data_IF_093051140799
#
_entry.id   IF_093051140799
#
_cell.length_a   1.000
_cell.length_b   1.000
_cell.length_c   1.000
_cell.angle_alpha   90.00
_cell.angle_beta   90.00
_cell.angle_gamma   90.00
#
_symmetry.space_group_name_H-M   'P 1'
#
loop_
_entity.id
_entity.type
_entity.pdbx_description
1 polymer ?
#
# COMPACT_ATOMS: atom_id res chain seq x y z
N UNK A 1 -8.02 -16.73 -7.44
CA UNK A 1 -8.59 -15.11 -8.39
C UNK A 1 -9.79 -14.95 -9.11
N UNK A 2 -10.48 -14.56 -8.70
CA UNK A 2 -12.06 -15.04 -9.13
C UNK A 2 -11.86 -14.53 -10.99
N UNK A 3 -12.64 -15.01 -11.74
CA UNK A 3 -12.65 -14.96 -12.90
C UNK A 3 -12.91 -13.47 -13.71
N UNK A 4 -12.85 -12.75 -13.15
CA UNK A 4 -13.56 -11.00 -13.22
C UNK A 4 -12.37 -10.55 -12.88
N UNK A 5 -11.46 -10.48 -11.69
CA UNK A 5 -10.43 -10.04 -11.59
C UNK A 5 -9.39 -10.57 -12.72
N UNK A 6 -9.47 -11.57 -13.26
CA UNK A 6 -8.71 -12.05 -14.70
C UNK A 6 -8.97 -11.29 -15.41
N UNK A 7 -10.36 -11.26 -16.18
CA UNK A 7 -10.87 -10.77 -17.50
C UNK A 7 -10.34 -9.00 -18.00
N UNK A 8 -9.93 -8.27 -16.31
CA UNK A 8 -9.28 -6.65 -16.31
C UNK A 8 -8.03 -6.79 -16.91
N UNK A 9 -7.27 -7.77 -17.44
CA UNK A 9 -5.88 -7.57 -17.47
C UNK A 9 -5.97 -8.40 -18.86
N UNK A 10 -6.97 -9.12 -19.43
CA UNK A 10 -6.99 -9.70 -20.85
C UNK A 10 -7.76 -8.48 -21.74
N UNK A 11 -7.93 -8.92 -23.23
CA UNK A 11 -8.14 -8.67 -24.29
C UNK A 11 -9.80 -8.64 -23.83
N UNK A 12 -10.42 -8.05 -24.12
CA UNK A 12 -12.19 -7.69 -23.83
C UNK A 12 -13.04 -8.89 -23.87
N UNK A 13 -13.33 -9.09 -23.26
CA UNK A 13 -14.74 -10.53 -23.29
C UNK A 13 -15.88 -10.04 -23.00
N UNK A 14 -16.98 -11.10 -22.97
CA UNK A 14 -18.02 -10.57 -22.74
C UNK A 14 -18.51 -10.65 -21.21
N UNK A 15 -17.68 -11.01 -20.51
CA UNK A 15 -17.84 -10.17 -19.03
C UNK A 15 -18.01 -8.98 -18.99
N UNK A 16 -17.05 -8.45 -19.41
CA UNK A 16 -16.38 -7.12 -19.14
C UNK A 16 -17.67 -6.42 -19.73
N UNK A 17 -17.87 -6.52 -21.51
CA UNK A 17 -18.99 -6.42 -21.91
C UNK A 17 -20.34 -5.74 -20.82
N UNK A 18 -20.92 -7.38 -20.31
CA UNK A 18 -22.19 -7.43 -19.56
C UNK A 18 -21.74 -6.33 -18.50
N UNK A 19 -20.71 -6.32 -17.82
CA UNK A 19 -20.79 -5.21 -16.91
C UNK A 19 -20.35 -3.69 -16.83
N UNK A 20 -20.37 -3.25 -18.21
CA UNK A 20 -20.19 -2.29 -18.76
C UNK A 20 -21.54 -1.21 -18.14
N UNK A 21 -22.72 -1.54 -17.86
CA UNK A 21 -23.87 -0.88 -17.49
C UNK A 21 -23.78 -0.22 -16.58
N UNK A 22 -22.82 -1.57 -15.28
CA UNK A 22 -22.55 -1.27 -13.70
C UNK A 22 -21.65 -0.20 -13.27
N UNK A 23 -20.37 -0.40 -14.88
CA UNK A 23 -19.29 0.47 -14.27
C UNK A 23 -19.83 1.65 -14.80
N UNK A 24 -20.66 2.04 -15.66
CA UNK A 24 -21.72 3.79 -16.32
C UNK A 24 -22.54 4.02 -14.84
N UNK A 25 -22.65 3.16 -13.80
CA UNK A 25 -23.85 3.58 -12.44
C UNK A 25 -22.47 3.52 -11.78
N UNK A 26 -21.54 2.89 -11.82
CA UNK A 26 -20.09 3.74 -10.26
C UNK A 26 -19.65 5.14 -10.99
N UNK A 27 -19.72 4.90 -12.24
CA UNK A 27 -18.89 6.32 -12.95
C UNK A 27 -19.99 7.56 -12.63
N UNK A 28 -21.24 7.36 -12.50
CA UNK A 28 -22.05 8.14 -12.19
C UNK A 28 -22.25 8.94 -10.83
N UNK A 29 -22.05 7.44 -9.92
CA UNK A 29 -22.12 7.64 -8.60
C UNK A 29 -20.54 8.72 -8.45
N UNK A 30 -19.52 8.28 -8.34
CA UNK A 30 -18.52 8.49 -8.31
C UNK A 30 -18.13 9.80 -8.32
N UNK A 31 -18.32 10.38 -10.34
CA UNK A 31 -18.31 11.58 -10.19
C UNK A 31 -19.55 12.80 -9.66
N UNK A 32 -20.53 12.32 -9.27
CA UNK A 32 -21.35 12.95 -8.73
C UNK A 32 -20.81 13.46 -7.11
N UNK A 33 -20.89 12.50 -6.72
CA UNK A 33 -20.22 12.42 -5.37
C UNK A 33 -18.92 13.24 -5.23
N UNK A 34 -17.45 13.53 -6.19
CA UNK A 34 -16.84 14.51 -6.65
C UNK A 34 -17.50 15.68 -6.54
N UNK A 35 -18.11 16.03 -7.51
CA UNK A 35 -18.77 16.97 -8.19
C UNK A 35 -19.20 17.68 -6.70
N UNK A 36 -20.39 17.10 -5.80
CA UNK A 36 -20.72 17.55 -4.91
C UNK A 36 -19.68 18.32 -3.62
N UNK A 37 -18.48 17.30 -3.94
CA UNK A 37 -17.28 18.38 -2.65
C UNK A 37 -16.53 19.28 -3.84
N UNK A 38 -16.65 19.50 -4.99
CA UNK A 38 -15.77 20.53 -6.12
C UNK A 38 -16.29 21.52 -6.11
N UNK A 39 -17.91 21.63 -5.86
CA UNK A 39 -18.62 22.65 -6.02
C UNK A 39 -19.29 23.37 -4.32
N UNK A 40 -18.57 22.76 -3.15
CA UNK A 40 -18.76 23.25 -2.06
C UNK A 40 -20.16 22.46 -1.24
N UNK A 41 -20.99 22.06 -1.83
CA UNK A 41 -22.13 21.26 -1.70
C UNK A 41 -21.98 20.05 -0.04
N UNK A 42 -20.74 19.65 0.09
CA UNK A 42 -19.98 19.11 0.80
C UNK A 42 -19.18 19.46 1.65
N UNK A 43 -18.90 20.00 2.74
CA UNK A 43 -18.08 19.96 3.33
C UNK A 43 -16.47 19.18 3.28
N UNK A 44 -15.29 19.39 3.23
CA UNK A 44 -14.14 18.95 3.83
C UNK A 44 -14.35 19.52 4.86
N UNK A 45 -12.97 18.01 5.62
CA UNK A 45 -12.32 18.44 7.06
C UNK A 45 -11.56 18.80 6.88
N UNK A 46 -10.72 20.16 7.24
CA UNK A 46 -9.34 20.73 7.14
C UNK A 46 -8.90 20.35 8.93
N UNK A 47 -7.75 19.40 8.50
CA UNK A 47 -7.10 19.41 9.46
C UNK A 47 -5.78 20.33 10.10
N UNK A 48 -5.13 20.42 11.22
CA UNK A 48 -4.68 21.56 11.56
C UNK A 48 -3.32 21.63 10.98
N UNK A 49 -2.91 20.12 10.87
CA UNK A 49 -1.72 19.48 9.96
C UNK A 49 -1.90 19.43 8.90
N UNK A 50 -0.40 19.79 8.04
CA UNK A 50 -0.17 19.32 6.46
C UNK A 50 -0.60 17.90 6.36
N UNK A 51 -1.57 17.29 5.42
CA UNK A 51 -2.19 15.63 5.25
C UNK A 51 -1.67 16.16 3.65
N UNK A 52 -0.34 14.81 3.37
CA UNK A 52 -0.29 14.17 2.66
C UNK A 52 -1.33 12.86 2.18
N UNK A 53 -1.61 12.79 0.97
CA UNK A 53 -2.37 11.20 0.42
C UNK A 53 -1.14 10.42 -0.14
N UNK A 54 -1.29 9.09 -0.09
CA UNK A 54 -0.70 8.83 -0.80
C UNK A 54 -1.83 7.18 -1.16
N UNK A 55 -1.98 7.54 -2.75
CA UNK A 55 -3.22 6.52 -3.19
C UNK A 55 -3.13 6.15 -4.45
N UNK A 56 -3.81 5.32 -4.90
CA UNK A 56 -3.98 5.15 -6.78
C UNK A 56 -5.75 5.06 -7.50
N UNK A 57 -5.63 5.14 -8.31
CA UNK A 57 -6.77 4.84 -8.88
C UNK A 57 -7.43 3.62 -9.68
N UNK A 58 -6.93 2.55 -9.08
CA UNK A 58 -7.18 1.26 -8.88
C UNK A 58 -7.01 0.53 -7.79
N UNK A 59 -7.79 -0.55 -8.26
CA UNK A 59 -7.68 -1.85 -7.20
C UNK A 59 -6.45 -2.91 -7.46
N UNK A 60 -6.45 -3.34 -6.02
CA UNK A 60 -4.84 -4.14 -6.44
C UNK A 60 -3.18 -3.32 -5.51
N UNK A 61 -2.63 -4.42 -5.87
CA UNK A 61 -1.01 -4.00 -5.62
C UNK A 61 -0.51 -3.23 -5.84
N UNK A 62 -0.40 -1.77 -5.96
CA UNK A 62 -0.02 -0.97 -7.04
C UNK A 62 1.40 -0.24 -6.42
N UNK A 63 2.02 -0.83 -5.62
CA UNK A 63 3.19 -0.24 -4.78
C UNK A 63 3.14 0.51 -3.48
N UNK A 64 2.27 1.21 -3.31
CA UNK A 64 1.71 2.02 -2.02
C UNK A 64 2.43 2.40 -1.11
N UNK A 65 2.45 0.35 -0.38
CA UNK A 65 2.83 0.45 0.96
C UNK A 65 4.42 0.26 0.81
N UNK A 66 5.36 -0.03 -0.07
CA UNK A 66 6.65 0.38 -0.23
C UNK A 66 7.27 1.92 -0.72
N UNK A 67 6.09 2.42 -1.50
CA UNK A 67 6.58 3.98 -1.32
C UNK A 67 6.40 4.81 -0.03
N UNK A 68 5.28 4.31 0.86
CA UNK A 68 4.91 5.11 2.46
C UNK A 68 6.20 4.46 2.76
N UNK A 69 6.84 3.39 2.87
CA UNK A 69 7.82 2.85 3.41
C UNK A 69 8.91 3.38 3.48
N UNK A 70 9.78 4.34 2.02
CA UNK A 70 10.32 5.08 1.65
C UNK A 70 10.05 6.71 2.31
N UNK A 71 8.77 6.77 2.24
CA UNK A 71 8.48 8.60 2.14
C UNK A 71 8.82 9.07 3.72
N UNK A 72 7.87 8.22 4.12
CA UNK A 72 7.94 8.58 5.84
C UNK A 72 9.50 8.62 6.43
N UNK A 73 10.47 7.88 6.21
CA UNK A 73 12.21 7.83 6.29
C UNK A 73 12.53 9.29 6.06
N UNK A 74 11.85 9.46 4.78
CA UNK A 74 12.37 10.48 3.52
C UNK A 74 12.03 11.99 4.29
N UNK A 75 10.91 12.20 5.36
CA UNK A 75 10.19 13.55 5.52
C UNK A 75 10.78 13.54 6.85
N UNK A 76 11.15 12.13 7.58
CA UNK A 76 11.68 11.86 9.18
C UNK A 76 12.95 12.67 8.83
N UNK A 77 13.37 12.64 7.90
CA UNK A 77 15.33 13.02 7.46
C UNK A 77 15.24 14.65 7.48
N UNK A 78 13.86 14.96 7.08
CA UNK A 78 13.93 16.82 7.59
C UNK A 78 13.52 17.25 8.38
N UNK A 79 13.28 16.31 9.28
CA UNK A 79 13.35 16.57 10.38
C UNK A 79 11.41 16.55 11.13
N UNK A 80 10.90 16.22 10.54
CA UNK A 80 9.79 16.36 10.74
C UNK A 80 9.03 14.97 11.57
N UNK A 81 7.87 15.39 12.65
CA UNK A 81 7.31 14.50 12.74
C UNK A 81 6.41 13.57 12.47
N UNK A 82 6.63 12.50 11.63
CA UNK A 82 5.49 11.83 11.02
C UNK A 82 4.44 10.96 11.38
N UNK A 83 3.64 11.13 11.45
CA UNK A 83 2.27 9.90 11.52
C UNK A 83 1.44 9.70 10.60
N UNK A 84 1.14 8.25 10.35
CA UNK A 84 0.52 7.59 9.31
C UNK A 84 -1.34 7.38 9.87
N UNK A 85 -2.17 7.43 8.66
CA UNK A 85 -3.23 7.05 8.73
C UNK A 85 -3.79 5.87 8.00
N UNK A 86 -4.57 4.76 7.94
CA UNK A 86 -4.94 3.90 6.90
C UNK A 86 -6.39 3.69 7.68
N UNK A 87 -7.09 2.66 6.50
CA UNK A 87 -8.23 2.23 7.05
C UNK A 87 -8.41 1.10 7.53
N UNK A 88 -7.07 0.35 7.57
CA UNK A 88 -7.22 -0.61 8.33
C UNK A 88 -8.29 -1.97 7.04
N UNK A 89 -8.12 -1.79 5.97
CA UNK A 89 -9.06 -3.05 4.94
C UNK A 89 -8.67 -4.44 5.45
N UNK A 90 -10.25 -5.03 5.62
CA UNK A 90 -9.77 -6.32 6.73
C UNK A 90 -9.68 -6.56 7.59
N UNK A 91 -9.48 -5.35 7.93
CA UNK A 91 -8.91 -5.14 9.83
C UNK A 91 -10.08 -5.50 10.27
N UNK A 92 -10.08 -6.14 11.86
CA UNK A 92 -11.08 -5.75 12.60
C UNK A 92 -10.87 -5.29 14.17
N UNK A 93 -10.57 -4.22 14.04
CA UNK A 93 -10.30 -3.13 15.46
C UNK A 93 -11.33 -3.48 16.67
N UNK A 94 -10.72 -3.55 18.08
CA UNK A 94 -11.23 -3.73 18.98
C UNK A 94 -12.34 -2.27 18.92
N UNK A 95 -11.70 -0.75 18.32
CA UNK A 95 -12.19 0.23 18.73
C UNK A 95 -11.81 0.80 17.39
N UNK A 96 -12.43 2.38 17.31
CA UNK A 96 -11.80 3.21 16.20
C UNK A 96 -11.99 4.35 16.92
N UNK A 97 -10.92 5.26 16.47
CA UNK A 97 -9.67 4.99 15.87
C UNK A 97 -8.98 4.15 16.74
N UNK A 98 -7.60 2.97 16.07
CA UNK A 98 -7.41 2.16 16.96
C UNK A 98 -5.70 2.71 16.38
N UNK A 99 -4.90 2.89 17.50
CA UNK A 99 -3.46 3.11 17.56
C UNK A 99 -2.71 1.47 17.52
N UNK A 100 -2.36 1.88 16.39
CA UNK A 100 -0.93 0.11 16.48
C UNK A 100 -0.17 0.57 17.41
N UNK A 101 0.23 -1.35 17.84
CA UNK A 101 1.26 -1.24 19.08
C UNK A 101 1.96 -2.57 18.40
N UNK A 102 3.04 -2.76 19.19
CA UNK A 102 3.79 -3.93 19.53
C UNK A 102 2.87 -5.30 19.47
N UNK A 103 1.99 -4.94 20.01
CA UNK A 103 0.41 -5.98 20.48
C UNK A 103 -0.42 -6.55 19.49
N UNK A 104 -0.09 -5.28 18.70
CA UNK A 104 -1.53 -5.32 17.75
C UNK A 104 -0.81 -6.67 16.66
N UNK A 105 -1.85 -7.36 16.58
CA UNK A 105 -2.03 -8.35 15.45
C UNK A 105 -2.37 -7.84 14.24
N UNK A 106 -2.25 -8.67 13.09
CA UNK A 106 -2.63 -7.95 11.48
C UNK A 106 -4.03 -8.16 11.49
N UNK A 107 -4.88 -9.02 12.28
CA UNK A 107 -6.19 -8.91 12.30
C UNK A 107 -6.94 -7.85 12.86
N UNK A 108 -6.34 -6.98 14.07
CA UNK A 108 -6.86 -6.19 14.32
C UNK A 108 -6.43 -5.13 13.86
N UNK A 109 -5.24 -4.89 13.19
CA UNK A 109 -4.55 -3.35 12.38
C UNK A 109 -4.74 -3.33 10.87
N UNK A 110 -4.46 -4.75 10.07
CA UNK A 110 -4.33 -4.87 8.94
C UNK A 110 -2.74 -5.29 9.08
N UNK A 111 -2.69 -5.75 7.97
CA UNK A 111 -1.16 -6.47 7.28
C UNK A 111 -0.22 -5.06 7.01
N UNK A 112 -0.98 -3.68 5.99
CA UNK A 112 -0.18 -3.11 5.66
C UNK A 112 -0.01 -1.84 6.82
N UNK A 113 -1.35 -1.62 7.88
CA UNK A 113 -0.71 -0.74 8.65
C UNK A 113 0.21 -1.41 9.71
N UNK A 114 0.16 -2.45 10.04
CA UNK A 114 0.86 -3.23 10.86
C UNK A 114 2.42 -3.33 10.30
N UNK A 115 2.87 -3.49 9.15
CA UNK A 115 3.96 -3.66 8.30
C UNK A 115 4.60 -2.18 8.60
N UNK A 116 3.91 -1.31 7.98
CA UNK A 116 4.21 0.30 8.44
C UNK A 116 4.81 0.13 9.70
N UNK A 117 3.94 0.49 11.07
CA UNK A 117 4.63 0.29 11.99
C UNK A 117 5.80 -0.43 12.36
N UNK A 118 5.76 -1.71 12.20
CA UNK A 118 6.65 -2.72 12.33
C UNK A 118 8.20 -1.95 11.95
N UNK A 119 8.06 -1.50 10.50
CA UNK A 119 9.66 -1.22 9.80
C UNK A 119 9.74 0.27 10.42
N UNK A 120 8.72 1.03 10.53
CA UNK A 120 9.17 2.69 10.92
C UNK A 120 9.33 2.99 12.20
N UNK A 121 8.47 2.60 13.34
CA UNK A 121 8.26 3.14 14.63
C UNK A 121 7.26 4.22 14.77
N UNK A 122 7.08 4.80 13.86
CA UNK A 122 6.27 5.36 13.36
C UNK A 122 4.65 5.47 14.16
N UNK A 123 3.99 6.70 14.78
CA UNK A 123 2.35 6.40 14.89
C UNK A 123 1.46 6.50 14.21
N UNK A 124 1.14 4.98 14.14
CA UNK A 124 0.06 4.56 12.69
C UNK A 124 -0.82 4.47 13.64
N UNK A 125 -2.21 5.14 13.14
CA UNK A 125 -3.47 4.82 13.56
C UNK A 125 -4.54 4.52 12.49
N UNK A 126 -5.17 3.35 12.53
CA UNK A 126 -6.31 2.97 11.45
C UNK A 126 -7.43 3.32 11.81
N UNK A 127 -8.38 3.82 11.33
CA UNK A 127 -10.17 4.02 11.34
C UNK A 127 -10.67 4.69 9.84
N UNK A 128 -12.19 4.20 9.60
CA UNK A 128 -13.03 4.08 8.62
C UNK A 128 -12.91 6.28 8.77
N UNK A 129 -13.31 6.78 9.71
CA UNK A 129 -13.48 8.13 10.05
C UNK A 129 -11.99 9.04 10.27
N UNK A 130 -11.31 9.37 9.20
CA UNK A 130 -9.79 10.02 8.84
C UNK A 130 -9.99 11.29 9.45
N UNK A 131 -10.86 11.90 10.15
CA UNK A 131 -11.49 13.19 10.76
C UNK A 131 -10.71 12.64 12.29
N UNK A 132 -11.50 11.74 12.90
CA UNK A 132 -11.41 10.81 14.04
C UNK A 132 -9.75 10.64 14.22
N UNK A 133 -9.20 9.90 13.07
CA UNK A 133 -8.11 9.05 13.29
C UNK A 133 -7.14 10.71 13.36
N UNK A 134 -7.16 11.69 12.67
CA UNK A 134 -6.86 12.61 12.61
C UNK A 134 -6.12 13.41 13.87
N UNK A 135 -7.27 13.72 14.35
CA UNK A 135 -7.50 14.39 15.96
C UNK A 135 -6.99 13.46 17.03
N UNK A 136 -7.02 12.14 16.79
CA UNK A 136 -6.58 11.36 17.52
C UNK A 136 -4.99 11.41 17.63
N UNK A 137 -4.34 11.46 16.35
CA UNK A 137 -2.67 11.72 16.65
C UNK A 137 -2.25 13.45 16.95
N UNK A 138 -3.26 13.99 16.39
CA UNK A 138 -2.94 15.92 16.76
C UNK A 138 -2.72 15.60 18.83
N UNK A 139 -3.74 15.20 19.32
CA UNK A 139 -4.22 15.50 20.57
C UNK A 139 -3.28 14.50 21.56
N UNK A 140 -2.32 13.07 20.98
CA UNK A 140 -1.64 12.56 21.65
C UNK A 140 0.29 12.44 21.15
N UNK A 141 0.02 12.95 20.14
CA UNK A 141 1.08 13.07 19.28
C UNK A 141 1.82 14.07 18.29
N UNK A 142 0.84 14.99 18.68
CA UNK A 142 1.54 15.95 18.01
C UNK A 142 2.11 16.28 16.55
N UNK A 143 1.46 15.75 15.70
CA UNK A 143 2.72 15.12 14.44
C UNK A 143 2.83 16.77 13.03
N UNK A 144 3.75 16.87 12.68
CA UNK A 144 4.43 17.97 12.01
C UNK A 144 3.97 17.35 10.32
N UNK A 145 3.07 16.38 9.77
CA UNK A 145 2.51 15.83 9.20
C UNK A 145 1.72 14.60 9.24
N UNK A 146 0.99 14.06 8.74
CA UNK A 146 0.10 13.13 8.42
C UNK A 146 0.33 12.74 7.04
N UNK A 147 0.58 11.40 6.95
CA UNK A 147 0.75 10.60 5.53
C UNK A 147 -0.61 9.37 5.63
N UNK A 148 -1.50 10.16 4.57
CA UNK A 148 -2.25 8.59 4.53
C UNK A 148 -2.04 7.86 3.23
N UNK A 149 -2.33 6.48 3.92
CA UNK A 149 -1.68 5.50 3.24
C UNK A 149 -3.23 4.82 2.44
N UNK A 150 -3.60 5.28 1.08
CA UNK A 150 -4.85 5.01 0.59
C UNK A 150 -6.18 6.31 1.27
N UNK A 151 -6.66 6.82 -0.03
CA UNK A 151 -7.35 8.06 0.40
C UNK A 151 -7.84 8.62 -0.35
N UNK A 152 -7.26 8.28 -2.27
CA UNK A 152 -7.39 9.49 -3.36
C UNK A 152 -8.60 9.91 -3.58
N UNK A 153 -10.25 8.55 -2.94
CA UNK A 153 -11.38 8.76 -2.92
C UNK A 153 -11.85 9.42 -1.74
N UNK A 154 -10.96 9.61 -0.75
CA UNK A 154 -11.95 10.33 0.32
C UNK A 154 -11.95 12.21 0.67
N UNK A 155 -12.90 12.31 -0.56
CA UNK A 155 -13.27 13.84 -0.55
C UNK A 155 -13.42 14.33 0.41
N UNK A 156 -14.07 13.89 1.70
CA UNK A 156 -14.26 14.48 2.97
C UNK A 156 -13.23 15.10 3.53
N UNK A 157 -11.40 14.51 3.30
CA UNK A 157 -10.87 15.02 3.89
C UNK A 157 -10.34 15.84 3.22
N UNK A 158 -9.63 17.26 3.74
CA UNK A 158 -8.74 18.11 2.42
C UNK A 158 -7.36 17.94 2.86
N UNK A 159 -6.69 18.09 1.98
CA UNK A 159 -5.23 18.16 1.97
C UNK A 159 -4.12 18.30 0.94
N UNK A 160 -3.32 18.99 1.60
CA UNK A 160 -1.88 19.65 0.98
C UNK A 160 -1.14 18.87 -0.42
N UNK A 161 -1.05 17.99 -0.09
CA UNK A 161 -0.49 17.07 -0.99
C UNK A 161 -1.26 15.61 -1.94
N UNK A 162 -1.85 15.70 -2.97
CA UNK A 162 -1.74 14.12 -3.66
C UNK A 162 -0.64 13.52 -4.35
N UNK A 163 -0.44 12.69 -3.91
CA UNK A 163 0.31 11.63 -4.54
C UNK A 163 -0.49 10.11 -5.04
N UNK A 164 -0.19 9.80 -6.30
CA UNK A 164 -0.87 8.86 -6.72
C UNK A 164 -0.11 7.83 -7.61
N UNK A 165 0.10 6.66 -6.84
CA UNK A 165 1.53 5.78 -7.55
C UNK A 165 0.45 4.79 -9.02
N UNK A 166 1.03 4.85 -9.66
CA UNK A 166 0.73 3.90 -11.06
C UNK A 166 1.46 2.67 -10.94
N UNK A 167 1.46 1.38 -11.19
CA UNK A 167 2.13 0.64 -11.54
C UNK A 167 2.39 0.42 -12.53
N UNK A 168 3.72 0.32 -13.47
CA UNK A 168 4.01 0.76 -14.81
C UNK A 168 3.78 -0.31 -15.23
N UNK A 169 3.79 -2.00 -14.72
CA UNK A 169 3.87 -2.83 -15.64
C UNK A 169 2.14 -2.79 -16.28
N UNK A 170 1.51 -3.15 -14.89
CA UNK A 170 -0.17 -3.41 -15.60
C UNK A 170 -0.98 -1.80 -15.83
N UNK A 171 -0.33 -0.71 -15.78
CA UNK A 171 -0.93 0.39 -15.77
C UNK A 171 -2.45 0.59 -15.61
N UNK A 172 -3.51 0.70 -16.83
CA UNK A 172 -4.51 0.33 -16.25
C UNK A 172 -5.56 -0.65 -16.59
N UNK A 173 -5.02 -1.96 -16.87
CA UNK A 173 -5.91 -2.87 -17.27
C UNK A 173 -6.69 -2.25 -18.61
N UNK A 174 -7.93 -3.12 -19.04
CA UNK A 174 -8.51 -2.70 -20.24
C UNK A 174 -9.21 -1.39 -19.90
N UNK A 175 -8.50 -0.41 -19.07
CA UNK A 175 -9.26 1.01 -18.87
C UNK A 175 -10.44 1.15 -18.29
N UNK A 176 -11.10 0.42 -18.05
CA UNK A 176 -12.65 0.46 -17.69
C UNK A 176 -12.52 0.71 -15.82
N UNK A 177 -13.94 1.19 -15.43
CA UNK A 177 -13.95 1.56 -14.00
C UNK A 177 -14.44 0.34 -13.47
N UNK A 178 -14.50 -0.10 -12.25
CA UNK A 178 -15.45 -0.94 -11.65
C UNK A 178 -16.81 -1.26 -11.96
N UNK A 179 -17.16 -2.50 -12.01
CA UNK A 179 -16.61 -3.75 -12.16
C UNK A 179 -16.14 -4.29 -13.45
N UNK A 180 -16.23 -3.54 -14.41
CA UNK A 180 -15.82 -3.93 -15.87
C UNK A 180 -14.45 -4.03 -15.83
N UNK A 181 -13.64 -2.80 -15.33
CA UNK A 181 -12.31 -3.02 -14.90
C UNK A 181 -11.90 -2.58 -13.71
N UNK A 182 -10.22 -2.58 -13.65
CA UNK A 182 -9.73 -2.57 -12.34
C UNK A 182 -9.59 -0.92 -11.60
N UNK A 183 -10.12 0.35 -12.18
CA UNK A 183 -9.95 1.38 -12.29
C UNK A 183 -11.42 1.68 -11.00
N UNK A 184 -10.83 2.33 -9.86
CA UNK A 184 -11.68 3.57 -8.96
C UNK A 184 -12.14 4.55 -9.55
N UNK A 185 -10.85 5.61 -10.53
CA UNK A 185 -10.85 6.63 -11.07
C UNK A 185 -10.63 6.62 -12.54
N UNK A 186 -11.42 7.56 -13.75
CA UNK A 186 -10.47 7.39 -14.77
C UNK A 186 -9.13 8.19 -14.57
N UNK A 187 -8.26 7.79 -15.89
CA UNK A 187 -6.55 8.16 -16.07
C UNK A 187 -6.65 9.62 -16.22
N UNK A 188 -7.87 10.66 -16.21
CA UNK A 188 -7.82 11.66 -16.39
C UNK A 188 -7.77 12.52 -14.62
N UNK A 189 -7.75 12.00 -13.89
CA UNK A 189 -7.68 11.62 -12.87
C UNK A 189 -6.03 11.96 -12.21
N UNK A 190 -5.19 11.58 -12.88
CA UNK A 190 -3.53 11.85 -12.94
C UNK A 190 -3.35 13.56 -13.13
N UNK A 191 -4.02 14.23 -13.80
CA UNK A 191 -3.97 15.79 -14.05
C UNK A 191 -4.18 16.59 -13.17
N UNK A 192 -4.63 15.91 -12.23
CA UNK A 192 -5.65 16.84 -11.00
C UNK A 192 -4.60 16.42 -9.85
N UNK A 193 -4.21 15.52 -9.29
CA UNK A 193 -2.95 15.19 -7.99
C UNK A 193 -1.79 16.39 -8.46
N UNK A 194 -1.13 16.07 -7.16
CA UNK A 194 0.66 17.05 -7.26
C UNK A 194 1.35 16.29 -7.88
N UNK A 195 1.00 14.94 -7.48
CA UNK A 195 2.45 14.09 -8.12
C UNK A 195 1.98 12.78 -8.74
N UNK A 196 2.31 12.23 -10.22
CA UNK A 196 1.99 10.83 -10.38
C UNK A 196 3.41 10.04 -10.43
N UNK A 197 3.86 8.90 -9.16
CA UNK A 197 4.38 8.40 -9.50
C UNK A 197 4.66 6.51 -9.75
N UNK A 198 5.37 6.49 -10.71
CA UNK A 198 5.59 5.14 -11.18
C UNK A 198 6.20 4.18 -10.50
N UNK A 199 5.78 2.82 -10.08
CA UNK A 199 6.18 1.66 -9.65
C UNK A 199 6.48 0.65 -10.90
N UNK A 200 8.10 0.62 -10.52
CA UNK A 200 8.33 -0.68 -11.29
C UNK A 200 9.56 0.55 -13.04
N UNK A 201 9.58 1.72 -12.56
CA UNK A 201 10.50 2.30 -13.33
C UNK A 201 11.18 3.67 -12.81
N UNK A 202 12.70 3.51 -13.18
CA UNK A 202 13.62 4.72 -12.86
C UNK A 202 13.56 6.04 -14.02
N UNK A 203 13.30 5.76 -14.88
CA UNK A 203 13.45 6.26 -15.97
C UNK A 203 12.51 8.03 -16.02
N UNK A 204 11.36 7.54 -15.06
CA UNK A 204 10.65 8.60 -14.72
C UNK A 204 10.38 9.37 -13.78
N UNK A 205 9.13 10.15 -12.96
CA UNK A 205 9.08 9.95 -11.84
C UNK A 205 8.63 9.10 -10.95
N UNK A 206 9.34 7.71 -10.86
CA UNK A 206 9.34 6.73 -10.35
C UNK A 206 10.31 6.69 -9.47
N UNK A 207 9.95 4.98 -8.98
CA UNK A 207 11.28 4.01 -7.99
C UNK A 207 10.82 2.63 -8.56
N UNK A 208 11.86 1.97 -8.34
CA UNK A 208 12.51 0.52 -8.54
C UNK A 208 11.61 -0.05 -6.95
N UNK A 209 11.84 -1.53 -6.98
CA UNK A 209 12.19 -2.00 -6.28
C UNK A 209 13.11 -2.77 -5.68
N UNK A 210 14.04 -2.88 -4.57
CA UNK A 210 15.37 -3.27 -4.75
C UNK A 210 15.27 -4.37 -3.37
N UNK A 211 15.54 -5.90 -3.44
CA UNK A 211 15.77 -6.39 -2.52
C UNK A 211 17.09 -6.34 -1.33
N UNK A 212 16.58 -6.14 -0.27
CA UNK A 212 17.68 -6.01 0.70
C UNK A 212 17.84 -7.00 1.60
N UNK A 213 17.14 -7.85 1.43
CA UNK A 213 17.80 -9.11 2.05
C UNK A 213 16.18 -10.34 2.06
N UNK A 214 17.02 -11.84 2.64
CA UNK A 214 16.04 -12.38 3.26
C UNK A 214 16.01 -12.38 4.73
N UNK A 215 14.94 -12.69 5.62
CA UNK A 215 14.40 -12.40 7.03
C UNK A 215 14.03 -13.46 7.59
N UNK A 216 14.32 -13.76 8.93
CA UNK A 216 13.38 -14.95 9.10
C UNK A 216 11.92 -14.47 9.40
N UNK A 217 10.67 -15.14 9.26
CA UNK A 217 9.20 -14.69 10.01
C UNK A 217 9.23 -14.30 11.41
N UNK A 218 9.97 -15.67 11.62
CA UNK A 218 10.10 -15.61 13.64
C UNK A 218 10.38 -14.70 14.25
N UNK A 219 11.75 -14.18 14.40
CA UNK A 219 12.77 -13.20 14.71
C UNK A 219 12.56 -11.52 13.99
N UNK A 220 11.85 -11.79 12.56
CA UNK A 220 12.17 -10.18 11.75
C UNK A 220 13.75 -10.53 11.80
N UNK A 221 14.78 -10.80 11.98
CA UNK A 221 16.32 -10.45 11.67
C UNK A 221 16.78 -11.55 10.41
N UNK A 222 17.75 -10.38 9.95
CA UNK A 222 18.22 -10.69 8.85
C UNK A 222 18.82 -12.13 8.35
N UNK A 223 18.98 -12.81 7.76
CA UNK A 223 19.24 -14.37 7.58
C UNK A 223 20.57 -14.26 6.49
N UNK A 224 21.33 -14.71 7.01
CA UNK A 224 22.80 -14.64 5.66
C UNK A 224 22.89 -16.47 5.14
N UNK A 225 22.32 -17.15 6.58
CA UNK A 225 22.23 -18.70 6.33
C UNK A 225 21.62 -19.30 6.14
N UNK A 226 21.10 -19.86 5.14
CA UNK A 226 19.53 -20.55 5.23
C UNK A 226 19.55 -21.21 3.82
N UNK A 227 18.91 -22.74 3.88
CA UNK A 227 18.90 -23.26 2.49
C UNK A 227 18.37 -22.64 1.70
N UNK A 228 18.64 -22.42 0.13
CA UNK A 228 17.59 -21.18 -0.52
C UNK A 228 16.79 -21.87 -1.48
N UNK A 229 16.21 -22.72 -1.25
CA UNK A 229 15.30 -23.79 -1.77
C UNK A 229 13.94 -24.05 -0.81
N UNK A 230 12.99 -23.99 -1.21
CA UNK A 230 11.57 -24.23 -0.76
C UNK A 230 10.56 -23.71 -1.85
N UNK A 231 9.71 -23.83 -1.10
CA UNK A 231 8.25 -23.23 -1.32
C UNK A 231 7.74 -21.84 -1.26
N UNK A 232 7.53 -20.88 -2.23
CA UNK A 232 6.48 -19.70 -2.54
C UNK A 232 5.23 -20.27 -1.70
N UNK A 233 4.93 -19.04 -0.84
CA UNK A 233 3.38 -18.96 -0.29
C UNK A 233 3.42 -17.18 -0.68
N UNK A 234 2.30 -16.79 -1.36
CA UNK A 234 2.20 -15.37 -1.03
C UNK A 234 0.33 -15.00 -0.98
N UNK A 235 -0.13 -14.21 -0.17
CA UNK A 235 -1.43 -13.54 -0.55
C UNK A 235 -1.39 -12.49 -0.78
N UNK A 236 -0.72 -11.79 -2.12
CA UNK A 236 -0.81 -10.41 -2.95
C UNK A 236 -1.29 -10.29 -4.40
N UNK A 237 -1.67 -9.03 -4.84
CA UNK A 237 -2.33 -9.00 -6.56
C UNK A 237 -1.31 -9.16 -7.17
N UNK A 238 -0.10 -9.57 -7.17
CA UNK A 238 1.27 -9.86 -8.04
C UNK A 238 2.17 -11.01 -7.50
N UNK A 239 1.25 -12.42 -7.58
CA UNK A 239 2.43 -13.25 -7.34
C UNK A 239 3.55 -13.58 -7.92
N UNK A 240 3.72 -13.40 -9.71
CA UNK A 240 4.60 -13.61 -10.12
C UNK A 240 5.85 -12.84 -10.08
N UNK A 241 5.62 -11.58 -9.78
CA UNK A 241 6.58 -10.92 -9.37
C UNK A 241 7.33 -10.82 -8.36
N UNK A 242 7.27 -11.78 -7.35
CA UNK A 242 7.54 -12.01 -6.28
C UNK A 242 8.05 -13.18 -6.03
N UNK A 243 7.54 -14.36 -6.89
CA UNK A 243 8.58 -15.49 -7.83
C UNK A 243 9.52 -15.27 -7.97
N UNK A 244 9.34 -13.80 -9.04
CA UNK A 244 10.84 -13.33 -9.45
C UNK A 244 11.76 -12.76 -8.84
N UNK A 245 11.52 -12.25 -8.06
CA UNK A 245 11.94 -11.71 -7.51
C UNK A 245 13.07 -12.65 -6.37
N UNK A 246 12.21 -13.74 -6.16
CA UNK A 246 12.84 -14.84 -5.29
C UNK A 246 14.22 -15.49 -5.67
N UNK A 247 13.99 -15.63 -7.26
CA UNK A 247 14.71 -16.46 -8.05
C UNK A 247 15.82 -15.21 -8.21
N UNK A 248 15.62 -14.58 -8.69
CA UNK A 248 16.58 -13.45 -8.39
C UNK A 248 17.89 -13.03 -7.47
N UNK A 249 17.24 -13.45 -6.29
CA UNK A 249 17.98 -13.62 -5.06
C UNK A 249 18.69 -15.08 -5.03
N UNK A 250 18.78 -15.83 -5.70
CA UNK A 250 19.11 -16.99 -5.99
C UNK A 250 18.19 -18.36 -5.09
N UNK A 251 17.24 -18.02 -4.87
CA UNK A 251 16.25 -19.03 -3.99
C UNK A 251 15.81 -19.83 -5.18
N UNK A 252 15.61 -21.24 -5.05
CA UNK A 252 14.88 -22.13 -5.78
C UNK A 252 13.64 -22.69 -5.36
N UNK A 253 12.55 -22.14 -6.20
CA UNK A 253 10.70 -22.63 -5.82
C UNK A 253 10.83 -23.90 -6.50
N UNK A 254 10.39 -24.84 -5.34
CA UNK A 254 9.96 -26.29 -5.83
C UNK A 254 8.67 -25.75 -5.87
N UNK A 255 8.29 -25.23 -5.23
CA UNK A 255 6.45 -24.94 -5.43
C UNK A 255 5.96 -23.66 -4.90
N UNK A 256 5.10 -23.31 -5.92
CA UNK A 256 4.27 -22.04 -5.64
C UNK A 256 2.89 -22.17 -5.07
N UNK A 257 2.39 -21.54 -3.93
CA UNK A 257 0.97 -21.52 -3.50
C UNK A 257 0.59 -20.42 -3.52
N UNK A 258 -0.44 -19.44 -4.09
CA UNK A 258 -1.05 -18.61 -4.31
C UNK A 258 -2.47 -18.60 -3.20
N UNK A 259 -3.00 -17.30 -2.39
CA UNK A 259 -3.94 -17.43 -1.95
C UNK A 259 -4.71 -16.01 -2.51
N UNK A 260 -5.96 -15.32 -2.02
CA UNK A 260 -6.32 -14.15 -2.21
C UNK A 260 -5.87 -13.20 -1.74
N UNK A 261 -5.71 -12.09 -2.39
CA UNK A 261 -4.94 -10.56 -1.41
C UNK A 261 -5.62 -10.60 -0.24
N UNK A 262 -4.87 -9.95 0.61
CA UNK A 262 -5.05 -10.53 2.23
C UNK A 262 -5.80 -11.39 2.67
N UNK A 263 -5.22 -12.54 2.55
CA UNK A 263 -5.45 -13.87 3.28
C UNK A 263 -5.24 -14.02 4.40
N UNK A 264 -5.82 -13.85 5.35
CA UNK A 264 -5.74 -14.52 7.31
C UNK A 264 -5.04 -15.71 7.18
N UNK A 265 -3.88 -15.80 7.23
CA UNK A 265 -3.32 -17.30 7.42
C UNK A 265 -3.51 -17.93 8.76
N UNK A 266 -3.57 -19.37 9.04
CA UNK A 266 -3.41 -20.09 9.79
C UNK A 266 -2.18 -21.21 9.41
N UNK A 267 -2.10 -21.61 10.70
CA UNK A 267 -1.00 -23.02 11.00
C UNK A 267 -1.52 -24.10 9.99
N UNK A 268 -2.93 -24.20 9.48
CA UNK A 268 -3.38 -25.36 8.82
C UNK A 268 -2.74 -25.39 7.57
N UNK A 269 -2.73 -23.57 7.05
CA UNK A 269 -2.48 -23.43 5.40
C UNK A 269 -1.01 -24.10 4.95
N UNK A 270 -0.30 -24.36 6.46
CA UNK A 270 1.06 -24.72 6.45
C UNK A 270 1.68 -26.25 6.31
N UNK A 271 0.36 -26.97 7.45
CA UNK A 271 0.72 -28.02 7.96
C UNK A 271 1.58 -29.14 6.61
N UNK A 272 0.96 -29.09 5.32
CA UNK A 272 1.75 -29.81 4.02
C UNK A 272 2.78 -29.52 3.41
N UNK A 273 3.28 -28.42 3.77
CA UNK A 273 4.90 -27.72 3.99
C UNK A 273 6.08 -27.86 5.52
N UNK A 274 5.56 -28.22 6.15
CA UNK A 274 6.29 -28.71 7.80
C UNK A 274 7.58 -28.73 7.46
N UNK A 275 7.90 -29.51 6.39
CA UNK A 275 9.30 -30.14 6.05
C UNK A 275 10.12 -29.02 4.82
N UNK A 276 9.94 -28.02 4.87
CA UNK A 276 10.29 -27.71 3.14
C UNK A 276 10.52 -25.70 3.96
N UNK A 277 11.47 -25.10 3.30
CA UNK A 277 11.52 -23.86 4.04
C UNK A 277 10.39 -23.25 3.21
N UNK A 278 9.91 -22.14 3.48
CA UNK A 278 8.72 -21.35 3.10
C UNK A 278 9.15 -20.03 3.56
N UNK A 279 9.10 -19.66 1.94
CA UNK A 279 9.53 -18.26 1.16
C UNK A 279 7.81 -17.69 1.39
N UNK A 280 7.86 -16.22 1.86
CA UNK A 280 6.67 -15.24 1.55
C UNK A 280 7.32 -13.97 1.38
N UNK A 281 6.13 -13.19 1.09
CA UNK A 281 6.41 -11.49 0.96
C UNK A 281 6.32 -10.98 2.48
N UNK A 282 6.65 -9.63 2.66
CA UNK A 282 7.30 -9.19 4.06
C UNK A 282 5.72 -8.75 4.63
N UNK A 283 4.49 -8.54 3.54
CA UNK A 283 3.30 -8.48 3.84
C UNK A 283 2.86 -9.66 4.19
N UNK A 284 3.29 -10.85 4.09
CA UNK A 284 2.74 -11.95 4.04
C UNK A 284 2.98 -12.36 5.54
N UNK A 285 4.75 -12.30 6.08
CA UNK A 285 5.06 -12.33 7.14
C UNK A 285 4.55 -12.09 8.37
N UNK A 286 3.97 -10.41 8.32
CA UNK A 286 3.94 -9.80 9.37
C UNK A 286 2.25 -10.32 9.88
N UNK A 287 1.55 -11.36 9.12
CA UNK A 287 0.19 -12.09 9.49
C UNK A 287 0.83 -13.64 10.03
N UNK A 288 1.92 -13.97 9.87
CA UNK A 288 2.25 -15.47 10.22
C UNK A 288 3.16 -15.64 11.50
N UNK A 289 4.21 -14.27 11.66
CA UNK A 289 5.01 -14.15 13.02
C UNK A 289 4.82 -15.05 14.05
N UNK A 290 3.56 -15.04 15.24
CA UNK A 290 2.78 -15.64 15.60
C UNK A 290 3.29 -17.36 16.15
N UNK A 291 3.73 -17.37 14.87
CA UNK A 291 3.12 -19.36 14.61
C UNK A 291 4.45 -19.79 13.75
N UNK A 292 5.33 -18.66 13.35
CA UNK A 292 6.20 -19.01 12.24
C UNK A 292 7.22 -19.61 12.66
N UNK A 293 7.73 -21.00 11.83
CA UNK A 293 9.12 -21.80 12.34
C UNK A 293 9.87 -21.27 11.51
N UNK A 294 10.89 -22.08 12.44
CA UNK A 294 12.45 -21.62 12.31
C UNK A 294 12.76 -21.33 10.48
N UNK A 295 12.35 -22.53 9.92
CA UNK A 295 12.79 -22.60 8.02
C UNK A 295 11.75 -21.61 7.72
N UNK A 296 10.91 -20.69 7.95
CA UNK A 296 9.88 -19.74 7.32
C UNK A 296 10.79 -18.08 6.77
N UNK A 297 10.81 -17.53 6.12
CA UNK A 297 11.29 -16.15 5.42
C UNK A 297 10.65 -15.93 4.98
N UNK A 298 10.93 -14.75 4.85
CA UNK A 298 10.30 -13.63 3.60
C UNK A 298 11.67 -12.76 3.12
N UNK A 299 11.28 -11.99 1.69
CA UNK A 299 12.24 -11.60 1.06
C UNK A 299 11.59 -9.85 1.15
N UNK A 300 12.34 -9.38 1.83
CA UNK A 300 11.77 -7.69 2.22
C UNK A 300 12.62 -6.85 0.79
N UNK A 301 11.93 -5.92 0.59
CA UNK A 301 12.04 -4.83 -0.70
C UNK A 301 12.13 -3.65 0.06
N UNK A 302 12.26 -2.50 -0.59
CA UNK A 302 12.94 -1.05 -0.47
C UNK A 302 12.57 -0.34 -1.58
N UNK A 303 11.57 0.38 -1.14
CA UNK A 303 11.31 1.88 -2.92
C UNK A 303 13.01 2.46 -2.76
N UNK A 304 13.01 2.24 -3.96
CA UNK A 304 14.73 3.48 -4.09
C UNK A 304 13.71 4.08 -5.72
N UNK A 305 13.58 5.88 -4.89
CA UNK A 305 13.24 6.81 -6.48
C UNK A 305 14.04 6.87 -6.87
N UNK A 306 14.15 7.17 -8.16
CA UNK A 306 14.48 8.11 -8.80
C UNK A 306 15.04 10.05 -8.46
N UNK A 307 16.23 10.15 -8.67
CA UNK A 307 16.59 11.26 -7.97
C UNK A 307 15.64 12.35 -8.52
N UNK A 308 15.34 12.49 -9.87
CA UNK A 308 13.81 13.64 -10.02
C UNK A 308 12.88 13.04 -9.42
N UNK A 309 12.33 12.13 -8.59
CA UNK A 309 11.70 11.91 -8.04
C UNK A 309 11.27 12.73 -6.73
N UNK A 310 12.66 12.54 -5.88
CA UNK A 310 13.04 13.48 -5.13
C UNK A 310 12.63 14.51 -4.89
N UNK A 311 13.58 14.92 -5.97
CA UNK A 311 13.82 16.72 -6.63
C UNK A 311 12.44 17.30 -6.39
N UNK A 312 11.50 16.90 -7.56
CA UNK A 312 9.99 16.90 -7.28
C UNK A 312 9.45 17.14 -6.04
N UNK A 313 9.69 16.09 -5.34
CA UNK A 313 8.84 15.63 -4.24
C UNK A 313 9.60 16.93 -3.14
N UNK A 314 10.90 17.30 -3.31
CA UNK A 314 11.47 18.21 -1.97
C UNK A 314 10.78 19.61 -2.60
N UNK A 315 11.00 19.99 -4.07
CA UNK A 315 10.31 21.10 -4.35
C UNK A 315 8.58 21.63 -4.12
N UNK A 316 8.05 20.48 -4.25
CA UNK A 316 6.98 20.17 -3.66
C UNK A 316 6.31 20.49 -2.03
N UNK A 317 7.36 20.08 -1.51
CA UNK A 317 6.99 19.91 0.35
C UNK A 317 7.43 21.79 0.09
N UNK A 318 8.37 21.97 -0.58
CA UNK A 318 8.95 23.59 -0.22
C UNK A 318 7.54 24.45 -0.68
N UNK A 319 7.32 24.04 -1.91
CA UNK A 319 6.29 24.99 -2.25
C UNK A 319 5.15 25.56 -1.70
N UNK A 320 4.44 23.94 -0.62
CA UNK A 320 3.77 24.15 0.22
C UNK A 320 3.90 24.19 1.38
N UNK A 321 5.28 24.89 2.00
CA UNK A 321 5.78 25.48 3.03
C UNK A 321 5.63 24.28 4.54
N UNK A 322 5.82 23.17 3.82
CA UNK A 322 5.86 21.88 5.14
C UNK A 322 6.95 21.59 5.52
N UNK A 323 8.11 22.14 4.78
CA UNK A 323 9.32 22.01 5.22
C UNK A 323 9.58 23.88 4.85
N UNK A 324 10.58 24.14 5.80
CA UNK A 324 11.15 25.47 6.33
C UNK A 324 12.44 25.37 6.42
N UNK A 325 13.48 25.39 5.18
CA UNK A 325 14.83 25.94 5.45
C UNK A 325 14.89 26.47 6.73
N UNK A 326 16.10 26.40 7.52
CA UNK A 326 16.37 26.60 8.48
C UNK A 326 16.62 27.95 8.38
N UNK A 327 16.53 29.36 8.84
CA UNK A 327 17.12 29.99 8.72
C UNK A 327 18.47 30.86 8.52
#
# INVERSE_FOLDING_TARGET
MRKIEQSWYKPMSLINVVLLPLSALFWLVSSTRRLLFRVGIKSAYKASVPVMIVGNIGIGGNGKTPFVLWLVPYLQSLGLKVAVISRGYGAKPPHTPYHVTDDSTAQQAGDEPLLIYKRLGCDVVIGGDRKASIEYLIAHNEPDIIVSDDGLQHYQLDRDIEICIVDNERRFGNGFLLPAGPLRETPKRLKSVDLTVFNGSIKEDGYSLNTTGIYSVKTGARVTQFEPKGIAVSAIGNPSRFEKSLSVNGVTITQSKHFADHHMFTEQDFEIYNKSNVFMTEKDAVKCQSFAKDNWYFLRVDAVPSERLVSKLHNLLDKKGIITHGV
#
